data_IF_084323260776
#
_entry.id   IF_084323260776
#
_cell.length_a   1.000
_cell.length_b   1.000
_cell.length_c   1.000
_cell.angle_alpha   90.00
_cell.angle_beta   90.00
_cell.angle_gamma   90.00
#
_symmetry.space_group_name_H-M   'P 1'
#
loop_
_entity.id
_entity.type
_entity.pdbx_description
1 polymer ?
#
# COMPACT_ATOMS: atom_id res chain seq x y z
N UNK A 1 37.13 3.98 -3.06
CA UNK A 1 37.69 4.35 -1.67
C UNK A 1 37.42 5.64 -1.23
N UNK A 2 38.19 6.59 -0.96
CA UNK A 2 38.25 8.52 -1.21
C UNK A 2 36.63 8.75 -1.44
N UNK A 3 36.38 8.67 -2.60
CA UNK A 3 35.04 8.89 -3.07
C UNK A 3 34.12 8.18 -2.20
N UNK A 4 34.05 6.58 -2.17
CA UNK A 4 32.88 5.83 -1.34
C UNK A 4 32.58 6.03 0.15
N UNK A 5 33.68 6.76 1.12
CA UNK A 5 33.42 6.92 2.10
C UNK A 5 32.54 8.85 2.37
N UNK A 6 32.96 9.33 1.46
CA UNK A 6 32.57 11.19 1.25
C UNK A 6 31.07 10.75 0.80
N UNK A 7 30.70 10.11 -0.36
CA UNK A 7 29.35 9.41 -0.81
C UNK A 7 29.03 8.73 0.66
N UNK A 8 29.13 7.64 1.21
CA UNK A 8 28.54 7.55 2.90
C UNK A 8 28.02 8.38 3.79
N UNK A 9 29.34 9.45 4.14
CA UNK A 9 28.82 10.47 4.79
C UNK A 9 27.94 11.45 4.82
N UNK A 10 27.79 11.76 2.99
CA UNK A 10 26.73 12.50 2.83
C UNK A 10 25.00 11.71 2.58
N UNK A 11 25.17 10.25 2.40
CA UNK A 11 23.55 9.75 2.89
C UNK A 11 23.40 9.61 3.86
N UNK A 12 24.16 9.82 4.75
CA UNK A 12 23.76 9.94 6.29
C UNK A 12 23.51 11.02 6.91
N UNK A 13 23.91 12.25 6.50
CA UNK A 13 23.42 12.99 6.39
C UNK A 13 22.31 13.48 5.76
N UNK A 14 21.60 13.26 4.65
CA UNK A 14 20.71 13.33 3.94
C UNK A 14 19.77 12.39 4.65
N UNK A 15 19.91 11.14 5.22
CA UNK A 15 18.51 10.43 5.44
C UNK A 15 18.58 10.48 7.17
N UNK A 16 19.25 11.88 7.51
CA UNK A 16 18.84 12.26 9.35
C UNK A 16 17.54 12.70 9.51
N UNK A 17 16.97 12.63 10.53
CA UNK A 17 15.23 12.56 10.75
C UNK A 17 14.68 13.75 10.11
N UNK A 18 16.04 14.88 10.95
CA UNK A 18 15.46 16.36 10.88
C UNK A 18 15.85 16.50 9.32
N UNK A 19 16.58 16.08 7.99
CA UNK A 19 15.98 16.50 6.81
C UNK A 19 14.77 15.51 5.91
N UNK A 20 14.70 14.29 6.73
CA UNK A 20 13.59 13.48 6.14
C UNK A 20 11.98 14.33 6.56
N UNK A 21 12.17 14.82 8.17
CA UNK A 21 10.89 15.72 8.17
C UNK A 21 11.06 17.14 7.46
N UNK A 22 12.28 17.60 7.06
CA UNK A 22 12.43 18.83 6.16
C UNK A 22 11.62 18.32 4.74
N UNK A 23 12.06 17.58 4.10
CA UNK A 23 11.31 16.69 2.67
C UNK A 23 9.85 16.33 3.04
N UNK A 24 9.66 15.25 3.50
CA UNK A 24 8.22 15.42 3.78
C UNK A 24 7.33 16.48 4.06
N UNK A 25 7.63 17.76 5.20
CA UNK A 25 6.83 18.65 5.64
C UNK A 25 6.87 19.79 4.39
N UNK A 26 7.73 19.84 3.04
CA UNK A 26 8.13 20.13 2.04
C UNK A 26 7.07 19.62 1.07
N UNK A 27 7.23 18.28 1.08
CA UNK A 27 6.45 17.74 -0.20
C UNK A 27 4.54 17.56 0.30
N UNK A 28 4.41 17.72 1.74
CA UNK A 28 2.70 17.90 2.51
C UNK A 28 2.35 19.58 2.04
N UNK A 29 3.50 20.32 1.58
CA UNK A 29 3.03 21.89 1.74
C UNK A 29 2.71 22.19 0.25
N UNK A 30 3.08 21.42 -0.94
CA UNK A 30 3.76 21.02 -2.37
C UNK A 30 1.95 20.51 -2.75
N UNK A 31 1.40 19.56 -1.91
CA UNK A 31 0.38 19.09 -2.51
C UNK A 31 -0.83 19.66 -1.70
N UNK A 32 -1.02 20.19 -0.16
CA UNK A 32 -2.12 20.79 0.16
C UNK A 32 -2.43 22.47 -0.65
N UNK A 33 -1.01 22.65 -1.85
CA UNK A 33 -1.15 23.77 -2.87
C UNK A 33 -1.48 23.71 -3.66
N UNK A 34 -1.96 22.43 -4.18
CA UNK A 34 -1.96 21.30 -5.28
C UNK A 34 -1.23 21.63 -6.34
N UNK A 35 0.15 21.79 -5.73
CA UNK A 35 1.04 22.35 -6.65
C UNK A 35 2.02 21.15 -7.48
N UNK A 36 1.04 20.16 -8.19
CA UNK A 36 1.58 19.11 -8.85
C UNK A 36 2.45 19.39 -9.95
N UNK A 37 2.78 20.40 -10.47
CA UNK A 37 4.10 20.39 -11.35
C UNK A 37 5.46 20.57 -11.00
N UNK A 38 5.10 20.94 -9.36
CA UNK A 38 7.00 20.43 -8.88
C UNK A 38 6.04 19.34 -8.19
N UNK A 39 5.88 18.46 -7.85
CA UNK A 39 5.73 17.09 -6.93
C UNK A 39 5.93 16.39 -8.27
N UNK A 40 5.33 16.41 -9.60
CA UNK A 40 6.04 15.79 -10.85
C UNK A 40 7.53 16.01 -11.36
N UNK A 41 7.92 17.28 -11.62
CA UNK A 41 9.68 17.71 -11.69
C UNK A 41 10.17 16.46 -10.00
N UNK A 42 10.04 16.56 -9.17
CA UNK A 42 10.92 16.07 -7.93
C UNK A 42 10.96 14.75 -8.27
N UNK A 43 9.59 13.69 -8.67
CA UNK A 43 9.10 12.54 -9.06
C UNK A 43 10.06 12.19 -10.12
N UNK A 44 9.94 13.15 -11.25
CA UNK A 44 10.82 12.69 -12.60
C UNK A 44 12.53 12.38 -12.23
N UNK A 45 13.13 13.71 -10.90
CA UNK A 45 14.62 13.43 -10.40
C UNK A 45 14.85 12.61 -9.65
N UNK A 46 13.99 11.53 -9.20
CA UNK A 46 14.29 10.77 -8.12
C UNK A 46 14.13 9.01 -8.75
N UNK A 47 12.97 9.29 -9.33
CA UNK A 47 12.81 7.71 -9.98
C UNK A 47 13.34 7.66 -11.77
N UNK A 48 13.45 8.92 -12.41
CA UNK A 48 14.15 8.86 -13.81
C UNK A 48 12.76 9.30 -14.50
N UNK A 49 12.99 8.80 -16.16
CA UNK A 49 12.13 9.27 -17.08
C UNK A 49 11.55 8.06 -17.86
N UNK A 50 12.25 6.70 -17.09
CA UNK A 50 11.72 5.64 -17.51
C UNK A 50 10.08 4.98 -16.76
N UNK A 51 9.61 5.07 -15.33
CA UNK A 51 8.43 5.20 -15.28
C UNK A 51 7.61 5.94 -15.34
N UNK A 52 7.16 6.08 -16.76
CA UNK A 52 6.29 7.21 -17.58
C UNK A 52 5.09 6.14 -17.87
N UNK A 53 3.83 5.31 -16.53
CA UNK A 53 2.88 5.37 -17.38
C UNK A 53 2.04 6.44 -16.38
N UNK A 54 1.05 6.29 -16.63
CA UNK A 54 -0.20 7.26 -16.25
C UNK A 54 -0.54 7.59 -14.42
N UNK A 55 0.60 7.64 -13.91
CA UNK A 55 0.62 7.86 -12.25
C UNK A 55 0.08 9.21 -11.88
N UNK A 56 -0.96 9.35 -11.30
CA UNK A 56 -1.97 10.11 -10.81
C UNK A 56 -0.68 11.55 -10.09
N UNK A 57 -1.60 12.89 -9.55
CA UNK A 57 -0.83 13.34 -9.14
C UNK A 57 -0.82 13.15 -7.13
N UNK A 58 -1.55 12.51 -7.05
CA UNK A 58 -1.63 12.26 -5.83
C UNK A 58 -0.52 10.76 -5.61
N UNK A 59 -0.36 10.29 -6.57
CA UNK A 59 0.13 8.88 -6.56
C UNK A 59 1.40 9.11 -6.60
N UNK A 60 2.30 10.43 -7.41
CA UNK A 60 3.57 10.70 -7.32
C UNK A 60 3.53 11.46 -6.23
N UNK A 61 2.46 11.44 -5.06
CA UNK A 61 3.42 12.23 -3.66
C UNK A 61 3.34 11.50 -2.62
N UNK A 62 2.63 10.53 -2.66
CA UNK A 62 2.29 8.96 -1.35
C UNK A 62 3.43 8.43 -1.94
N UNK A 63 4.08 8.15 -3.08
CA UNK A 63 5.48 7.46 -2.99
C UNK A 63 6.37 8.25 -3.08
N UNK A 64 6.39 9.43 -2.74
CA UNK A 64 7.78 10.48 -2.72
C UNK A 64 7.30 10.56 -1.20
N UNK A 65 6.51 10.45 -0.39
CA UNK A 65 6.09 10.37 1.07
C UNK A 65 6.73 9.21 1.33
N UNK A 66 5.87 8.35 1.36
CA UNK A 66 6.68 6.78 1.44
C UNK A 66 7.80 6.67 0.93
N UNK A 67 9.01 6.96 0.00
CA UNK A 67 10.05 6.70 0.54
C UNK A 67 10.97 7.66 1.23
N UNK A 68 10.70 8.94 1.86
CA UNK A 68 11.47 9.66 2.25
C UNK A 68 10.77 9.92 3.81
N UNK A 69 9.71 9.08 4.35
CA UNK A 69 8.96 9.34 5.32
C UNK A 69 10.44 9.46 6.53
N UNK A 70 10.33 10.06 7.84
CA UNK A 70 11.72 10.16 8.90
C UNK A 70 11.38 8.84 9.34
N UNK A 71 10.80 8.24 10.10
CA UNK A 71 10.88 6.86 10.31
C UNK A 71 11.48 5.79 9.84
N UNK A 72 11.48 5.90 8.49
CA UNK A 72 12.59 5.16 7.53
C UNK A 72 14.49 5.24 7.60
N UNK A 73 14.73 6.75 7.97
CA UNK A 73 15.70 7.48 8.50
C UNK A 73 16.66 6.62 9.47
N UNK A 74 16.11 5.43 10.51
CA UNK A 74 16.60 4.53 11.53
C UNK A 74 17.34 3.02 10.52
N UNK A 75 16.08 2.86 10.01
CA UNK A 75 16.34 1.36 9.13
C UNK A 75 17.26 1.47 7.62
N UNK A 76 17.49 2.77 7.02
CA UNK A 76 18.08 3.20 6.25
C UNK A 76 19.64 3.49 6.33
N UNK A 77 19.94 4.50 7.76
CA UNK A 77 20.98 4.34 8.23
C UNK A 77 22.07 2.91 8.56
N UNK A 78 20.90 1.91 9.28
CA UNK A 78 21.60 0.58 9.54
C UNK A 78 21.82 -0.28 7.96
N UNK A 79 21.30 0.02 7.40
CA UNK A 79 21.71 -0.16 5.90
C UNK A 79 22.52 0.07 5.30
N UNK A 80 22.95 1.31 5.24
CA UNK A 80 23.90 2.08 4.71
C UNK A 80 24.92 2.09 5.80
N UNK A 81 24.92 1.31 6.93
CA UNK A 81 26.49 0.79 7.53
C UNK A 81 26.52 -0.63 7.32
N UNK A 82 25.84 -1.13 7.14
CA UNK A 82 26.21 -2.60 6.63
C UNK A 82 26.84 -2.66 4.95
N UNK A 83 26.03 -2.13 4.60
CA UNK A 83 26.45 -1.66 2.90
C UNK A 83 28.08 -1.17 2.84
N UNK A 84 28.13 -0.50 3.94
CA UNK A 84 29.97 0.53 3.81
C UNK A 84 30.80 -0.88 4.63
N UNK A 85 30.34 -1.38 5.20
CA UNK A 85 30.97 -2.63 5.97
C UNK A 85 31.17 -3.73 5.32
N UNK A 86 30.38 -3.97 4.56
CA UNK A 86 30.20 -5.08 3.09
C UNK A 86 31.00 -4.48 2.22
N UNK A 87 31.57 -3.51 2.21
CA UNK A 87 32.27 -2.37 1.09
C UNK A 87 31.68 -2.64 -0.49
N UNK A 88 29.85 -2.74 -0.33
CA UNK A 88 29.13 -2.88 -1.26
C UNK A 88 28.54 -1.77 -1.84
N UNK A 89 29.62 -1.06 -2.62
CA UNK A 89 29.68 0.40 -3.37
C UNK A 89 29.00 1.03 -4.27
N UNK A 90 28.51 -0.18 -5.11
CA UNK A 90 27.23 -0.18 -6.16
C UNK A 90 25.77 0.21 -5.16
N UNK A 91 25.77 -0.58 -4.67
CA UNK A 91 24.69 -0.69 -3.60
C UNK A 91 24.24 0.45 -2.91
N UNK A 92 25.07 1.49 -2.54
CA UNK A 92 25.33 3.01 -1.64
C UNK A 92 25.22 3.42 -2.91
N UNK A 93 25.32 3.96 -4.49
CA UNK A 93 24.65 4.99 -4.84
C UNK A 93 23.18 4.91 -5.62
N UNK A 94 22.75 3.33 -5.18
CA UNK A 94 21.17 3.48 -5.74
C UNK A 94 20.38 4.11 -4.38
N UNK A 95 20.66 4.18 -3.35
CA UNK A 95 20.10 5.16 -2.11
C UNK A 95 20.95 6.96 -3.08
N UNK A 96 21.77 7.07 -3.62
CA UNK A 96 22.08 8.62 -3.85
C UNK A 96 20.74 9.26 -4.39
N UNK A 97 19.54 8.68 -4.55
CA UNK A 97 18.10 9.79 -4.88
C UNK A 97 17.40 10.99 -4.25
N UNK A 98 17.99 10.71 -2.78
CA UNK A 98 17.84 11.54 -1.77
C UNK A 98 18.89 12.86 -1.70
N UNK A 99 19.73 12.90 -2.67
CA UNK A 99 20.99 13.99 -2.71
C UNK A 99 20.16 14.57 -3.86
N UNK A 100 19.41 14.05 -4.71
CA UNK A 100 18.70 15.11 -5.43
C UNK A 100 17.55 16.20 -4.67
N UNK A 101 16.94 16.01 -3.43
CA UNK A 101 16.72 16.86 -2.78
C UNK A 101 16.66 17.32 -1.84
N UNK A 102 18.62 17.57 -1.82
CA UNK A 102 19.16 18.50 -0.93
C UNK A 102 18.71 20.24 -1.24
N UNK A 103 18.30 20.35 -2.39
CA UNK A 103 18.18 21.41 -3.29
C UNK A 103 16.65 21.88 -3.68
N UNK A 104 15.76 21.00 -2.38
CA UNK A 104 13.66 21.48 -2.59
C UNK A 104 14.13 22.93 -3.04
N UNK A 105 14.62 24.03 -2.47
CA UNK A 105 14.48 25.42 -2.39
C UNK A 105 14.64 26.21 -4.11
N UNK A 106 15.57 25.09 -4.78
CA UNK A 106 15.49 25.57 -6.11
C UNK A 106 13.77 25.35 -6.81
N UNK A 107 12.97 24.58 -6.22
CA UNK A 107 11.72 24.50 -6.64
C UNK A 107 10.90 25.72 -6.42
N UNK A 108 11.24 26.40 -6.33
CA UNK A 108 10.41 27.55 -6.27
C UNK A 108 9.27 27.37 -6.45
N UNK A 109 7.81 27.63 -6.12
CA UNK A 109 6.18 27.88 -6.74
C UNK A 109 6.28 29.53 -7.14
N UNK A 110 5.77 29.57 -8.26
CA UNK A 110 5.73 30.69 -9.18
C UNK A 110 4.21 31.14 -8.92
N UNK A 111 4.18 31.92 -7.52
CA UNK A 111 3.42 33.03 -6.91
C UNK A 111 3.47 33.22 -5.82
N UNK A 112 3.15 34.28 -5.05
CA UNK A 112 3.18 34.30 -3.79
C UNK A 112 1.69 34.92 -3.19
N UNK A 113 1.37 34.32 -2.12
CA UNK A 113 0.34 35.23 -0.91
C UNK A 113 0.84 34.66 0.24
N UNK A 114 0.55 36.30 1.41
CA UNK A 114 0.78 36.23 2.68
C UNK A 114 1.11 35.25 3.69
N UNK A 115 2.26 35.90 4.58
CA UNK A 115 2.07 35.52 5.73
C UNK A 115 1.54 35.94 6.73
N UNK A 116 0.12 36.01 7.01
CA UNK A 116 -0.68 36.11 7.89
C UNK A 116 -1.67 35.34 8.10
N UNK A 117 -1.72 33.74 8.34
CA UNK A 117 -2.86 32.87 8.62
C UNK A 117 -2.36 32.14 9.98
N UNK A 118 -2.49 32.57 11.11
CA UNK A 118 -2.13 32.23 12.22
C UNK A 118 -3.18 31.16 12.47
N UNK A 119 -2.50 30.01 12.90
CA UNK A 119 -3.07 28.99 13.89
C UNK A 119 -4.64 28.68 13.78
N UNK A 120 -5.45 27.93 12.93
CA UNK A 120 -6.97 27.84 12.79
C UNK A 120 -6.78 26.46 12.51
N UNK A 121 -6.79 25.11 13.81
CA UNK A 121 -7.32 24.21 13.24
C UNK A 121 -8.55 24.22 13.13
N UNK A 122 -9.08 23.54 11.80
CA UNK A 122 -10.16 22.46 11.65
C UNK A 122 -10.07 20.99 12.13
N UNK A 123 -9.60 20.32 13.04
CA UNK A 123 -9.33 19.54 13.56
C UNK A 123 -8.59 19.79 15.42
N UNK A 124 -10.55 19.85 15.73
CA UNK A 124 -10.85 20.27 16.90
C UNK A 124 -10.72 18.34 17.60
N UNK A 125 -10.16 18.12 18.60
CA UNK A 125 -10.43 16.59 19.56
C UNK A 125 -11.78 17.37 19.89
N UNK A 126 -12.72 16.14 20.16
CA UNK A 126 -14.21 16.27 20.80
C UNK A 126 -13.85 14.82 21.27
N UNK A 127 -13.40 14.60 22.64
CA UNK A 127 -13.44 13.46 23.71
C UNK A 127 -14.70 13.96 24.46
N UNK A 128 -16.09 13.66 24.20
CA UNK A 128 -17.17 13.03 25.35
C UNK A 128 -18.32 13.26 24.72
N UNK A 129 -18.92 11.51 24.87
CA UNK A 129 -20.41 11.22 24.74
C UNK A 129 -21.08 10.78 23.52
N UNK A 130 -20.70 9.22 23.90
CA UNK A 130 -21.79 8.55 23.58
C UNK A 130 -22.82 8.40 22.00
N UNK A 131 -22.40 6.89 21.30
CA UNK A 131 -23.30 6.24 21.03
C UNK A 131 -24.03 6.40 19.95
N UNK A 132 -24.42 4.70 19.16
CA UNK A 132 -24.78 4.77 17.99
C UNK A 132 -26.54 4.62 18.73
N UNK A 133 -27.11 5.29 17.86
CA UNK A 133 -28.82 4.90 17.26
C UNK A 133 -28.86 5.57 16.20
N UNK A 134 -29.12 5.08 14.64
CA UNK A 134 -29.04 5.58 13.77
C UNK A 134 -30.13 4.88 13.15
N UNK A 135 -31.48 5.48 13.13
CA UNK A 135 -32.73 5.11 12.32
C UNK A 135 -32.99 5.07 11.24
N UNK A 136 -33.65 4.55 10.67
CA UNK A 136 -33.85 4.60 8.80
C UNK A 136 -35.36 4.98 8.75
N UNK A 137 -34.79 6.04 8.97
CA UNK A 137 -36.45 7.28 8.08
C UNK A 137 -35.75 8.81 7.79
N UNK A 138 -35.18 9.06 6.95
CA UNK A 138 -33.62 10.41 7.26
C UNK A 138 -32.65 10.18 8.70
N UNK A 139 -31.55 10.25 7.64
CA UNK A 139 -30.28 10.39 8.34
C UNK A 139 -29.74 8.68 8.78
N UNK A 140 -28.45 8.55 8.28
CA UNK A 140 -28.18 7.32 9.29
C UNK A 140 -28.54 5.55 8.38
N UNK A 141 -27.84 4.91 8.80
CA UNK A 141 -26.66 4.24 9.69
C UNK A 141 -25.78 4.02 9.23
N UNK A 142 -24.95 3.95 10.05
CA UNK A 142 -23.09 4.02 10.13
C UNK A 142 -22.60 3.73 11.27
N UNK A 143 -22.58 2.43 11.84
CA UNK A 143 -21.74 1.95 13.38
C UNK A 143 -20.20 2.30 13.30
N UNK A 144 -20.21 3.55 14.31
CA UNK A 144 -19.06 3.73 14.68
C UNK A 144 -18.48 2.45 15.15
N UNK A 145 -17.00 1.72 15.41
CA UNK A 145 -16.31 0.68 15.59
C UNK A 145 -15.60 1.52 16.80
N UNK A 146 -16.13 0.97 17.92
CA UNK A 146 -15.66 1.53 19.33
C UNK A 146 -14.40 0.48 19.06
N UNK A 147 -13.36 0.46 19.06
CA UNK A 147 -11.83 -0.11 19.47
C UNK A 147 -12.14 -0.48 20.73
N UNK A 148 -12.60 -1.76 21.39
CA UNK A 148 -12.42 -2.55 22.27
C UNK A 148 -12.22 -3.83 22.22
N UNK A 149 -11.32 -4.41 23.07
CA UNK A 149 -10.54 -5.32 23.21
C UNK A 149 -9.26 -5.63 22.69
N UNK A 150 -8.07 -5.49 23.49
CA UNK A 150 -6.80 -6.26 22.99
C UNK A 150 -6.95 -7.50 22.81
N UNK A 151 -6.30 -8.08 21.75
CA UNK A 151 -5.68 -9.41 21.62
C UNK A 151 -5.38 -9.63 19.96
N UNK A 152 -4.59 -10.36 19.28
CA UNK A 152 -4.21 -10.75 17.92
C UNK A 152 -4.16 -9.65 16.74
N UNK A 153 -3.66 -8.24 17.12
CA UNK A 153 -3.12 -7.32 15.94
C UNK A 153 -2.14 -7.77 15.46
N UNK A 154 -1.15 -8.50 15.70
CA UNK A 154 0.33 -8.75 15.19
C UNK A 154 0.13 -8.83 13.50
N UNK A 155 -0.66 -9.63 13.09
CA UNK A 155 -1.02 -10.41 12.00
C UNK A 155 -1.93 -9.80 10.97
N UNK A 156 -2.74 -8.28 11.45
CA UNK A 156 -3.24 -7.99 9.91
C UNK A 156 -2.81 -7.59 9.05
N UNK A 157 -3.43 -7.28 7.96
CA UNK A 157 -2.60 -6.95 6.54
C UNK A 157 -1.58 -5.65 7.16
N UNK A 158 -2.66 -4.84 7.76
CA UNK A 158 -2.10 -3.23 7.67
C UNK A 158 -0.72 -3.01 8.89
N UNK A 159 -0.66 -3.70 9.36
CA UNK A 159 0.30 -4.28 10.46
C UNK A 159 1.79 -4.57 9.85
N UNK A 160 1.02 -5.63 9.16
CA UNK A 160 2.66 -6.39 7.59
C UNK A 160 2.82 -5.30 6.69
N UNK A 161 2.15 -4.60 6.18
CA UNK A 161 2.49 -3.33 5.54
C UNK A 161 3.28 -2.19 6.44
N UNK A 162 3.13 -2.30 7.56
CA UNK A 162 3.88 -1.42 8.67
C UNK A 162 5.39 -2.18 8.82
N UNK A 163 5.42 -3.25 8.99
CA UNK A 163 6.97 -4.46 9.04
C UNK A 163 7.42 -4.27 7.58
N UNK A 164 7.56 -4.49 6.71
CA UNK A 164 7.66 -4.87 5.02
C UNK A 164 8.10 -3.36 5.07
N UNK A 165 7.58 -1.93 5.17
CA UNK A 165 8.01 -0.96 4.80
C UNK A 165 8.73 0.20 5.48
N UNK A 166 8.56 -0.60 6.61
CA UNK A 166 9.72 0.66 8.04
C UNK A 166 9.89 -0.51 8.68
N UNK A 167 10.08 -1.63 9.08
CA UNK A 167 10.82 -2.44 9.77
C UNK A 167 10.04 -2.86 11.05
N UNK A 168 9.25 -1.91 11.82
CA UNK A 168 9.01 -1.53 13.34
C UNK A 168 7.05 -1.18 13.12
N UNK A 169 6.43 -1.58 13.96
CA UNK A 169 5.21 -1.29 14.26
C UNK A 169 4.54 -0.34 14.52
N UNK A 170 5.33 0.27 15.41
CA UNK A 170 5.55 1.86 16.21
C UNK A 170 5.07 3.32 14.75
N UNK A 171 4.37 2.81 13.92
CA UNK A 171 4.66 3.74 12.89
C UNK A 171 2.45 4.01 12.25
N UNK A 172 2.76 5.99 13.03
CA UNK A 172 1.36 6.52 12.69
C UNK A 172 1.62 6.79 11.13
N UNK A 173 1.02 6.34 9.82
CA UNK A 173 0.54 7.03 9.08
C UNK A 173 -0.40 6.73 8.97
N UNK A 174 -1.41 8.02 8.00
CA UNK A 174 -2.45 7.92 7.40
C UNK A 174 -3.27 7.04 6.49
N UNK A 175 -4.26 6.76 6.60
CA UNK A 175 -5.07 5.29 5.63
C UNK A 175 -4.60 5.72 4.26
N UNK A 176 -4.68 7.24 4.05
CA UNK A 176 -5.09 7.30 2.39
C UNK A 176 -3.81 7.29 1.71
N UNK A 177 -2.71 6.92 2.54
CA UNK A 177 -1.31 6.57 1.78
C UNK A 177 -1.59 5.17 1.17
N UNK A 178 -2.20 4.32 1.92
CA UNK A 178 -2.85 3.39 1.10
C UNK A 178 -3.49 3.21 -0.22
N UNK A 179 -4.89 4.07 -0.33
CA UNK A 179 -4.91 3.89 -1.66
C UNK A 179 -4.40 4.08 -3.18
N UNK A 180 -2.86 4.37 -2.79
CA UNK A 180 -2.29 4.53 -4.17
C UNK A 180 -1.25 3.26 -4.59
N UNK A 181 -1.42 2.20 -3.71
CA UNK A 181 -1.17 0.99 -4.36
C UNK A 181 -1.23 0.44 -5.11
N UNK A 182 -0.80 0.11 -6.41
CA UNK A 182 -1.70 -0.68 -7.65
C UNK A 182 -1.11 -2.31 -7.09
N UNK A 183 -0.23 -2.74 -6.70
CA UNK A 183 0.95 -3.85 -6.85
C UNK A 183 1.65 -3.96 -5.74
N UNK A 184 1.38 -5.10 -4.61
CA UNK A 184 1.62 -5.53 -3.61
C UNK A 184 1.71 -7.13 -3.32
N UNK A 185 3.23 -7.50 -2.69
CA UNK A 185 3.57 -8.59 -2.31
C UNK A 185 3.88 -9.11 -0.92
N UNK A 186 2.85 -9.86 -0.71
CA UNK A 186 2.66 -10.08 1.40
C UNK A 186 2.67 -11.60 1.39
N UNK A 187 3.83 -12.25 0.58
CA UNK A 187 3.86 -13.85 0.56
C UNK A 187 4.39 -14.20 1.92
N UNK A 188 3.79 -15.27 2.34
CA UNK A 188 4.76 -16.05 3.89
C UNK A 188 5.07 -14.69 5.06
N UNK A 189 3.76 -13.83 5.11
CA UNK A 189 3.93 -12.76 6.30
C UNK A 189 3.00 -13.22 7.28
N UNK A 190 2.53 -14.26 7.54
CA UNK A 190 1.91 -14.94 8.59
C UNK A 190 0.54 -14.42 8.53
N UNK A 191 -0.08 -13.79 7.94
CA UNK A 191 -1.06 -12.96 7.81
C UNK A 191 -2.57 -13.66 8.23
N UNK A 192 -3.43 -13.51 9.06
CA UNK A 192 -4.31 -14.11 9.69
C UNK A 192 -6.07 -13.15 9.39
N UNK A 193 -5.62 -12.48 9.60
CA UNK A 193 -6.97 -11.32 8.81
C UNK A 193 -5.72 -10.46 7.84
N UNK A 194 -7.28 -10.07 6.89
CA UNK A 194 -6.85 -8.12 5.84
C UNK A 194 -7.34 -7.22 6.83
N UNK A 195 -7.11 -6.81 7.72
CA UNK A 195 -7.79 -5.23 8.31
C UNK A 195 -6.73 -4.29 7.73
N UNK A 196 -7.45 -3.49 6.98
CA UNK A 196 -7.05 -1.85 6.88
C UNK A 196 -6.84 -2.01 5.14
N UNK A 197 -6.96 -3.36 4.56
CA UNK A 197 -7.08 -3.35 3.06
C UNK A 197 -8.47 -2.85 1.91
N UNK A 198 -9.19 -2.77 2.62
CA UNK A 198 -10.18 -1.51 2.33
C UNK A 198 -9.92 0.02 1.75
N UNK A 199 -8.49 0.46 2.57
CA UNK A 199 -7.66 1.54 2.35
C UNK A 199 -7.18 1.30 0.80
N UNK A 200 -7.21 0.05 0.17
CA UNK A 200 -6.30 -0.05 -1.01
C UNK A 200 -6.79 0.28 -2.53
N UNK A 201 -7.49 1.38 -2.47
CA UNK A 201 -8.93 1.35 -3.35
C UNK A 201 -8.15 0.85 -4.80
N UNK A 202 -6.81 1.67 -5.38
CA UNK A 202 -6.46 1.12 -6.43
C UNK A 202 -5.66 -0.11 -6.50
N UNK A 203 -5.47 -1.09 -5.73
CA UNK A 203 -4.96 -2.28 -5.99
C UNK A 203 -5.30 -3.30 -6.91
N UNK A 204 -4.58 -3.28 -7.97
CA UNK A 204 -4.63 -4.17 -9.57
C UNK A 204 -3.89 -5.47 -9.22
N UNK A 205 -3.27 -5.67 -8.39
CA UNK A 205 -2.43 -7.21 -8.71
C UNK A 205 -1.84 -7.34 -6.83
N UNK A 206 -2.44 -8.29 -6.41
CA UNK A 206 -2.34 -8.54 -4.44
C UNK A 206 -1.87 -10.46 -4.79
N UNK A 207 -0.53 -10.32 -4.41
CA UNK A 207 -0.24 -11.55 -3.73
C UNK A 207 -0.13 -11.51 -1.95
N UNK A 208 -0.78 -12.83 -1.50
CA UNK A 208 -1.39 -12.77 -0.46
C UNK A 208 -0.52 -14.49 -0.14
N UNK A 209 -0.35 -15.32 -0.72
CA UNK A 209 0.31 -16.35 -0.93
C UNK A 209 0.79 -16.74 0.63
N UNK A 210 0.44 -18.08 0.70
CA UNK A 210 0.90 -19.27 1.96
C UNK A 210 1.13 -18.04 3.55
N UNK A 211 0.18 -17.37 3.19
CA UNK A 211 -0.50 -17.33 4.85
C UNK A 211 -1.58 -18.13 5.56
N UNK A 212 -2.17 -17.81 6.77
CA UNK A 212 -2.70 -18.30 7.43
C UNK A 212 -4.17 -17.84 7.11
N UNK A 213 -4.82 -16.47 5.86
CA UNK A 213 -6.05 -16.50 5.84
C UNK A 213 -7.05 -17.39 5.66
N UNK A 214 -8.08 -17.09 6.41
CA UNK A 214 -9.81 -17.67 6.07
C UNK A 214 -11.07 -17.03 5.81
N UNK A 215 -10.64 -16.19 6.40
CA UNK A 215 -11.81 -15.09 5.87
C UNK A 215 -11.19 -13.93 4.71
N UNK A 216 -11.59 -13.38 4.12
CA UNK A 216 -12.14 -12.57 2.62
C UNK A 216 -12.49 -11.22 2.39
N UNK A 217 -13.59 -11.45 3.23
CA UNK A 217 -14.34 -10.19 3.37
C UNK A 217 -13.85 -8.62 2.83
N UNK A 218 -12.68 -8.52 3.16
CA UNK A 218 -12.44 -7.03 3.23
C UNK A 218 -12.14 -7.30 2.40
N UNK A 219 -11.55 -8.44 1.24
CA UNK A 219 -11.68 -7.50 -0.39
C UNK A 219 -12.79 -7.14 -1.45
N UNK A 220 -13.69 -6.81 -0.51
CA UNK A 220 -14.89 -6.73 -1.40
C UNK A 220 -14.92 -4.82 -1.90
N UNK A 221 -14.17 -4.06 -1.26
CA UNK A 221 -13.63 -3.07 -1.39
C UNK A 221 -12.83 -2.66 -2.85
N UNK A 222 -11.90 -4.23 -3.24
CA UNK A 222 -11.25 -3.50 -4.40
C UNK A 222 -11.34 -3.70 -5.52
N UNK A 223 -12.37 -3.03 -5.87
CA UNK A 223 -13.10 -3.03 -7.21
C UNK A 223 -11.89 -2.72 -7.98
N UNK A 224 -11.19 -2.44 -8.25
CA UNK A 224 -10.26 -2.07 -9.40
C UNK A 224 -9.52 -3.20 -9.74
N UNK A 225 -9.21 -4.65 -8.07
CA UNK A 225 -8.33 -6.11 -8.70
C UNK A 225 -8.53 -6.70 -10.16
N UNK A 226 -7.46 -6.78 -10.55
CA UNK A 226 -7.09 -7.39 -11.84
C UNK A 226 -6.75 -8.91 -11.43
N UNK A 227 -5.63 -8.75 -10.35
CA UNK A 227 -4.69 -10.24 -10.31
C UNK A 227 -4.70 -10.64 -8.97
N UNK A 228 -5.00 -11.83 -8.51
CA UNK A 228 -5.22 -12.36 -7.51
C UNK A 228 -4.75 -13.33 -6.92
N UNK A 229 -3.44 -13.84 -5.86
CA UNK A 229 -3.09 -15.05 -5.49
C UNK A 229 -2.92 -15.16 -3.78
N UNK A 230 -3.82 -15.91 -3.65
CA UNK A 230 -4.11 -16.87 -2.72
C UNK A 230 -3.85 -18.24 -2.19
N UNK A 231 -2.93 -18.70 -2.69
CA UNK A 231 -2.23 -19.88 -2.62
C UNK A 231 -1.75 -20.24 -1.55
N UNK A 232 -1.83 -21.32 -0.96
CA UNK A 232 -1.66 -22.38 0.19
C UNK A 232 -2.53 -21.12 1.40
N UNK A 233 -3.55 -21.09 1.45
CA UNK A 233 -4.25 -19.90 2.47
C UNK A 233 -5.29 -21.41 2.95
N UNK A 234 -6.12 -21.04 3.82
CA UNK A 234 -7.39 -21.85 4.02
C UNK A 234 -8.70 -21.24 3.60
N UNK A 235 -8.79 -20.41 2.70
CA UNK A 235 -9.83 -19.65 2.07
C UNK A 235 -10.81 -21.28 1.88
N UNK A 236 -11.89 -20.83 2.26
CA UNK A 236 -13.16 -21.96 1.38
C UNK A 236 -14.31 -21.54 1.25
N UNK A 237 -15.11 -20.08 1.67
CA UNK A 237 -15.94 -19.20 1.23
C UNK A 237 -14.63 -18.22 0.13
N UNK A 238 -15.60 -17.77 -1.19
CA UNK A 238 -15.08 -16.84 -2.07
C UNK A 238 -16.23 -16.22 -2.62
N UNK A 239 -17.19 -15.96 -2.12
CA UNK A 239 -18.42 -15.14 -2.29
C UNK A 239 -18.03 -13.62 -2.67
N UNK A 240 -16.97 -13.14 -2.01
CA UNK A 240 -16.61 -12.00 -2.01
C UNK A 240 -15.95 -11.61 -3.43
N UNK A 241 -15.34 -12.39 -4.29
CA UNK A 241 -14.83 -12.56 -5.51
C UNK A 241 -15.75 -12.05 -6.94
N UNK A 242 -17.13 -12.29 -6.57
CA UNK A 242 -18.17 -11.91 -7.86
C UNK A 242 -18.39 -10.35 -7.37
N UNK A 243 -17.92 -9.52 -6.98
CA UNK A 243 -18.00 -8.14 -6.64
C UNK A 243 -16.89 -7.74 -7.46
N UNK A 244 -15.47 -8.32 -7.36
CA UNK A 244 -14.48 -8.09 -8.01
C UNK A 244 -14.34 -8.10 -9.77
N UNK A 245 -15.01 -7.24 -10.28
CA UNK A 245 -15.50 -7.40 -11.70
C UNK A 245 -14.42 -7.05 -13.07
N UNK A 246 -13.15 -6.59 -11.90
CA UNK A 246 -12.49 -6.37 -13.10
C UNK A 246 -11.39 -7.69 -12.81
N UNK A 247 -11.58 -8.58 -12.45
CA UNK A 247 -10.34 -9.72 -12.16
C UNK A 247 -10.21 -10.82 -13.20
N UNK A 248 -9.09 -10.60 -13.81
CA UNK A 248 -8.33 -11.42 -15.09
C UNK A 248 -7.97 -13.01 -14.77
N UNK A 249 -7.64 -13.18 -13.16
CA UNK A 249 -6.09 -13.98 -13.11
C UNK A 249 -6.54 -14.52 -11.62
N UNK A 250 -6.93 -15.14 -11.16
CA UNK A 250 -7.18 -15.90 -9.76
C UNK A 250 -6.29 -16.76 -9.43
N UNK A 251 -5.29 -17.23 -8.17
CA UNK A 251 -4.61 -18.48 -7.88
C UNK A 251 -5.26 -18.54 -6.49
N UNK A 252 -6.08 -19.69 -6.30
CA UNK A 252 -6.53 -20.48 -4.90
C UNK A 252 -5.90 -21.52 -4.77
N UNK A 253 -4.62 -22.00 -5.27
CA UNK A 253 -4.24 -22.70 -5.33
C UNK A 253 -3.78 -23.92 -3.61
N UNK A 254 -4.31 -24.70 -3.13
CA UNK A 254 -3.89 -25.66 -2.33
C UNK A 254 -5.06 -24.41 -1.11
N UNK A 255 -5.97 -24.55 -1.30
CA UNK A 255 -6.80 -24.00 -0.76
C UNK A 255 -8.47 -25.02 -0.10
N UNK A 256 -9.00 -24.18 0.37
CA UNK A 256 -10.24 -25.28 1.02
C UNK A 256 -11.86 -25.20 -0.08
N UNK A 257 -11.36 -24.44 -1.24
CA UNK A 257 -13.14 -24.04 -1.96
C UNK A 257 -13.48 -25.18 -2.34
N UNK A 258 -14.95 -25.31 -2.21
CA UNK A 258 -15.67 -26.40 -2.97
C UNK A 258 -16.90 -25.78 -3.63
N UNK A 259 -17.14 -24.75 -3.69
CA UNK A 259 -18.12 -23.46 -4.70
C UNK A 259 -17.17 -22.59 -5.42
N UNK A 260 -17.28 -22.59 -6.78
CA UNK A 260 -16.59 -21.46 -7.45
C UNK A 260 -18.08 -20.96 -8.55
N UNK A 261 -19.41 -21.02 -8.08
CA UNK A 261 -19.98 -20.01 -8.99
C UNK A 261 -19.93 -18.56 -8.55
N UNK A 262 -19.36 -17.75 -7.53
CA UNK A 262 -19.02 -16.27 -7.87
C UNK A 262 -18.15 -16.04 -9.12
N UNK A 263 -17.09 -16.59 -9.10
CA UNK A 263 -15.86 -16.82 -10.37
C UNK A 263 -17.27 -17.08 -11.82
N UNK A 264 -18.64 -16.97 -11.52
CA UNK A 264 -18.71 -17.85 -13.04
C UNK A 264 -19.23 -16.16 -13.72
N UNK A 265 -19.95 -15.07 -13.17
CA UNK A 265 -20.17 -13.95 -13.50
C UNK A 265 -19.46 -12.80 -13.83
N UNK A 266 -17.88 -13.46 -13.82
CA UNK A 266 -17.01 -12.23 -13.79
C UNK A 266 -16.36 -12.30 -15.51
N UNK A 267 -16.91 -11.48 -16.15
CA UNK A 267 -16.66 -11.47 -17.52
C UNK A 267 -15.29 -11.36 -18.17
N UNK A 268 -14.08 -10.43 -17.52
CA UNK A 268 -12.60 -10.38 -17.52
C UNK A 268 -12.05 -11.66 -16.78
N UNK A 269 -12.71 -12.52 -15.90
CA UNK A 269 -11.96 -14.21 -15.73
C UNK A 269 -11.55 -14.71 -16.82
N UNK A 270 -9.72 -14.54 -16.83
CA UNK A 270 -9.07 -15.43 -18.31
C UNK A 270 -8.54 -16.98 -17.66
N UNK A 271 -7.96 -16.95 -16.21
CA UNK A 271 -6.90 -18.32 -15.80
C UNK A 271 -7.77 -17.64 -14.38
N UNK A 272 -7.91 -18.79 -14.10
CA UNK A 272 -8.11 -19.64 -12.28
C UNK A 272 -7.34 -20.98 -12.33
N UNK A 273 -6.71 -20.77 -11.04
CA UNK A 273 -5.87 -22.06 -10.78
C UNK A 273 -6.48 -22.50 -9.25
N UNK A 274 -7.04 -23.47 -9.55
CA UNK A 274 -7.91 -24.39 -8.05
C UNK A 274 -7.17 -25.82 -7.78
N UNK A 275 -5.83 -25.92 -7.98
CA UNK A 275 -5.36 -27.38 -7.77
C UNK A 275 -4.82 -27.55 -6.20
N UNK A 276 -5.48 -28.46 -6.08
CA UNK A 276 -5.57 -28.58 -4.52
C UNK A 276 -6.70 -28.71 -3.68
N UNK A 277 -7.76 -28.06 -4.50
CA UNK A 277 -9.30 -27.35 -3.33
C UNK A 277 -10.28 -28.66 -4.01
N UNK A 278 -11.46 -28.79 -3.23
CA UNK A 278 -12.46 -29.71 -3.50
C UNK A 278 -13.59 -29.93 -4.23
N UNK A 279 -13.40 -28.79 -5.22
CA UNK A 279 -14.22 -28.13 -6.47
C UNK A 279 -14.87 -29.15 -7.25
N UNK A 280 -16.20 -29.59 -7.68
CA UNK A 280 -16.63 -30.42 -8.41
C UNK A 280 -16.18 -30.19 -9.70
N UNK A 281 -16.33 -31.40 -10.36
CA UNK A 281 -16.12 -31.10 -11.97
C UNK A 281 -17.31 -30.69 -12.53
N UNK A 282 -18.73 -30.73 -11.97
CA UNK A 282 -19.33 -29.47 -13.32
C UNK A 282 -18.99 -28.43 -12.85
N UNK A 283 -18.54 -27.59 -12.31
CA UNK A 283 -18.43 -26.39 -11.96
C UNK A 283 -17.35 -26.08 -12.76
N UNK A 284 -15.98 -26.58 -12.30
CA UNK A 284 -14.70 -26.57 -13.41
C UNK A 284 -15.56 -27.09 -15.08
N UNK A 285 -15.57 -27.76 -15.40
CA UNK A 285 -16.71 -27.53 -17.06
C UNK A 285 -17.59 -26.45 -17.53
N UNK A 286 -18.37 -26.16 -16.38
CA UNK A 286 -18.88 -24.45 -16.58
C UNK A 286 -17.81 -23.80 -17.05
N UNK A 287 -16.91 -23.12 -16.44
CA UNK A 287 -15.60 -22.03 -16.48
C UNK A 287 -14.75 -22.49 -17.51
N UNK A 288 -15.09 -23.73 -17.87
CA UNK A 288 -14.26 -24.01 -19.15
C UNK A 288 -14.81 -23.72 -20.16
N UNK A 289 -16.36 -24.25 -20.43
CA UNK A 289 -17.02 -23.61 -21.34
C UNK A 289 -17.24 -22.21 -21.80
N UNK A 290 -17.05 -21.40 -20.78
CA UNK A 290 -17.01 -19.61 -20.73
C UNK A 290 -15.22 -19.38 -21.68
N UNK A 291 -14.45 -20.14 -21.98
CA UNK A 291 -13.32 -20.38 -22.55
C UNK A 291 -12.58 -19.80 -21.73
N UNK A 292 -12.72 -19.81 -19.99
CA UNK A 292 -11.72 -19.61 -19.36
C UNK A 292 -10.51 -20.42 -19.01
N UNK A 293 -8.88 -20.58 -19.03
CA UNK A 293 -7.92 -21.39 -18.37
C UNK A 293 -7.78 -21.43 -17.12
N UNK A 294 -8.49 -23.19 -16.87
CA UNK A 294 -8.53 -23.77 -15.21
C UNK A 294 -7.79 -24.51 -15.24
N UNK A 295 -6.69 -24.88 -14.41
CA UNK A 295 -5.62 -25.66 -13.78
C UNK A 295 -6.86 -26.40 -12.45
N UNK A 296 -6.74 -27.58 -12.47
CA UNK A 296 -7.08 -28.65 -11.04
C UNK A 296 -6.96 -29.67 -11.27
#
# INVERSE_FOLDING_TARGET
MKTSTALYQKLKKAYSQENLHRITTHLIQLHKNKNYEVIKKIYHSVFGNSRLEEVTNTRRFSQLIMLYHPDKGGVICETLDTLYEKQAYKQLEEHAHILCLDNLESFKPSLLVDHEAIFKAEYAWDQDQTGFYYSSEESENVEEYFYTEEIEEERSFYNAIKRQVYGHLEVEFPSYYLEDFEEFDLTNQALESLDGIAYCKHMRRLDLSSNSLCDIRELWELNELEELCLANNQVNDIDVLDNLVFLKVVDLTNNRVEDISPLFELEHLSYVNLVGNQVKQNQIKYLKAKGIIVLH
#
